data_IF_137165918640
#
_entry.id   IF_137165918640
#
_cell.length_a   1.000
_cell.length_b   1.000
_cell.length_c   1.000
_cell.angle_alpha   90.00
_cell.angle_beta   90.00
_cell.angle_gamma   90.00
#
_symmetry.space_group_name_H-M   'P 1'
#
loop_
_entity.id
_entity.type
_entity.pdbx_description
1 polymer ?
#
# COMPACT_ATOMS: atom_id res chain seq x y z
N UNK A 1 49.18 -51.53 48.69
CA UNK A 1 49.46 -49.90 48.61
C UNK A 1 49.23 -49.28 47.51
N UNK A 2 47.96 -48.94 47.16
CA UNK A 2 47.76 -47.70 46.49
C UNK A 2 48.69 -46.91 45.53
N UNK A 3 48.50 -47.17 44.17
CA UNK A 3 47.97 -46.52 43.35
C UNK A 3 48.34 -45.11 43.14
N UNK A 4 49.04 -44.63 41.65
CA UNK A 4 48.31 -43.17 41.32
C UNK A 4 49.38 -43.85 40.01
N UNK A 5 47.83 -44.20 38.46
CA UNK A 5 48.32 -43.70 37.38
C UNK A 5 47.86 -41.99 36.74
N UNK A 6 49.39 -41.34 36.37
CA UNK A 6 49.28 -40.09 35.68
C UNK A 6 49.04 -40.20 34.65
N UNK A 7 47.77 -40.73 33.55
CA UNK A 7 47.74 -39.72 31.64
C UNK A 7 47.71 -38.85 32.04
N UNK A 8 48.86 -37.85 31.40
CA UNK A 8 48.41 -36.39 30.99
C UNK A 8 48.14 -36.92 29.44
N UNK A 9 47.05 -36.21 29.14
CA UNK A 9 45.96 -36.22 28.30
C UNK A 9 46.38 -34.79 27.74
N UNK A 10 47.41 -34.33 26.69
CA UNK A 10 47.43 -33.23 26.01
C UNK A 10 46.61 -33.03 24.93
N UNK A 11 45.44 -32.45 25.25
CA UNK A 11 44.06 -31.72 24.81
C UNK A 11 45.09 -30.31 23.36
N UNK A 12 44.89 -31.03 22.57
CA UNK A 12 45.35 -29.70 21.49
C UNK A 12 44.12 -29.35 21.46
N UNK A 13 43.54 -28.07 21.78
CA UNK A 13 43.02 -27.13 20.75
C UNK A 13 43.08 -26.47 19.34
N UNK A 14 42.39 -26.89 18.64
CA UNK A 14 41.50 -26.83 17.27
C UNK A 14 41.30 -25.56 17.32
N UNK A 15 42.09 -24.70 16.86
CA UNK A 15 41.29 -23.14 16.82
C UNK A 15 40.35 -23.30 15.71
N UNK A 16 39.22 -23.05 15.76
CA UNK A 16 38.64 -22.78 15.05
C UNK A 16 38.37 -21.66 14.61
N UNK A 17 38.90 -20.76 13.64
CA UNK A 17 38.54 -19.83 13.02
C UNK A 17 36.93 -19.50 12.59
N UNK A 18 36.59 -19.35 13.48
CA UNK A 18 35.00 -18.74 12.95
C UNK A 18 35.49 -17.25 12.38
N UNK A 19 36.02 -17.55 10.87
CA UNK A 19 35.70 -16.40 10.14
C UNK A 19 34.25 -15.83 10.28
N UNK A 20 34.17 -15.03 11.59
CA UNK A 20 33.22 -14.17 11.61
C UNK A 20 33.39 -12.96 10.27
N UNK A 21 33.10 -13.29 9.40
CA UNK A 21 33.50 -12.34 8.06
C UNK A 21 31.60 -11.67 8.40
N UNK A 22 32.22 -10.31 8.95
CA UNK A 22 30.88 -9.32 9.22
C UNK A 22 31.45 -8.54 7.65
N UNK A 23 30.07 -9.27 6.94
CA UNK A 23 30.16 -8.41 5.50
C UNK A 23 29.63 -7.44 6.12
N UNK A 24 30.15 -6.23 6.05
CA UNK A 24 29.00 -4.98 6.12
C UNK A 24 27.92 -5.14 5.10
N UNK A 25 26.88 -5.63 5.50
CA UNK A 25 25.92 -5.73 4.79
C UNK A 25 25.04 -4.18 4.40
N UNK A 26 25.79 -3.79 3.38
CA UNK A 26 24.94 -2.73 2.93
C UNK A 26 23.80 -2.78 2.18
N UNK A 27 22.39 -2.06 2.70
CA UNK A 27 21.23 -1.94 2.80
C UNK A 27 21.03 -2.04 0.87
N UNK A 28 19.69 -2.33 0.43
CA UNK A 28 19.90 -2.48 -0.81
C UNK A 28 19.90 -1.01 -1.63
N UNK A 29 20.60 -0.78 -2.30
CA UNK A 29 20.34 0.33 -3.32
C UNK A 29 19.11 0.34 -4.23
N UNK A 30 18.53 1.53 -4.40
CA UNK A 30 16.76 1.39 -4.68
C UNK A 30 16.56 2.90 -5.82
N UNK A 31 18.08 3.49 -6.29
CA UNK A 31 18.22 4.93 -6.05
C UNK A 31 17.82 4.85 -8.25
N UNK A 32 17.99 3.80 -8.73
CA UNK A 32 17.27 3.62 -9.83
C UNK A 32 16.11 3.32 -10.18
N UNK A 33 15.34 3.20 -9.37
CA UNK A 33 13.64 3.25 -9.19
C UNK A 33 13.38 4.85 -8.77
N UNK A 34 14.20 6.01 -7.99
CA UNK A 34 13.69 7.27 -8.05
C UNK A 34 12.49 7.78 -8.92
N UNK A 35 12.42 7.69 -10.56
CA UNK A 35 11.86 7.85 -11.70
C UNK A 35 12.05 9.91 -11.41
N UNK A 36 10.87 10.31 -11.81
CA UNK A 36 10.87 11.96 -11.47
C UNK A 36 11.20 12.75 -10.13
N UNK A 37 12.02 13.61 -10.14
CA UNK A 37 12.14 14.69 -8.81
C UNK A 37 10.54 15.18 -9.02
N UNK A 38 10.52 16.51 -9.87
CA UNK A 38 9.98 17.93 -10.09
C UNK A 38 8.67 17.22 -10.72
N UNK A 39 7.63 18.29 -9.95
CA UNK A 39 6.40 18.12 -10.70
C UNK A 39 6.49 18.92 -12.47
N UNK A 40 5.53 18.04 -13.12
CA UNK A 40 5.63 18.71 -14.28
C UNK A 40 4.71 20.22 -14.20
N UNK A 41 4.96 20.64 -15.53
CA UNK A 41 3.85 21.99 -15.27
C UNK A 41 2.92 21.60 -16.11
N UNK A 42 1.59 22.24 -15.26
CA UNK A 42 0.33 21.56 -15.22
C UNK A 42 -0.50 22.21 -16.08
N UNK A 43 -1.41 22.18 -16.77
CA UNK A 43 -2.31 22.76 -17.53
C UNK A 43 -3.91 22.94 -17.01
N UNK A 44 -4.59 23.76 -16.44
CA UNK A 44 -6.01 24.13 -15.92
C UNK A 44 -6.47 24.01 -17.49
N UNK A 45 -8.13 22.64 -16.92
CA UNK A 45 -8.96 22.75 -17.58
C UNK A 45 -10.29 22.88 -16.84
N UNK A 46 -11.34 23.22 -17.78
CA UNK A 46 -12.68 23.19 -16.67
C UNK A 46 -13.42 21.70 -17.12
N UNK A 47 -13.32 20.84 -15.75
CA UNK A 47 -14.06 19.60 -16.15
C UNK A 47 -15.39 19.42 -16.37
N UNK A 48 -15.60 18.97 -18.10
CA UNK A 48 -17.03 18.82 -18.16
C UNK A 48 -17.60 17.02 -18.31
N UNK A 49 -18.51 16.61 -17.82
CA UNK A 49 -18.59 15.29 -17.82
C UNK A 49 -18.91 14.91 -19.48
N UNK A 50 -17.86 13.85 -19.58
CA UNK A 50 -17.61 12.83 -20.55
C UNK A 50 -16.15 13.44 -21.53
N UNK A 51 -15.56 14.60 -20.50
CA UNK A 51 -14.32 14.86 -21.46
C UNK A 51 -13.38 13.95 -21.19
N UNK A 52 -12.69 13.62 -22.51
CA UNK A 52 -10.99 13.07 -21.87
C UNK A 52 -10.14 13.51 -21.29
N UNK A 53 -9.65 12.72 -20.10
CA UNK A 53 -8.43 13.38 -19.04
C UNK A 53 -7.42 13.32 -20.40
N UNK A 54 -5.74 14.35 -20.23
CA UNK A 54 -4.77 14.63 -20.77
C UNK A 54 -3.77 14.66 -19.59
N UNK A 55 -2.90 14.10 -19.69
CA UNK A 55 -1.52 13.96 -18.97
C UNK A 55 -1.02 15.51 -19.17
N UNK A 56 -0.46 15.57 -17.96
CA UNK A 56 -0.17 17.08 -17.03
C UNK A 56 -1.29 18.20 -16.86
N UNK A 57 -2.33 17.72 -16.76
CA UNK A 57 -3.27 18.46 -16.82
C UNK A 57 -3.94 18.50 -15.44
N UNK A 58 -4.27 19.58 -14.79
CA UNK A 58 -5.59 20.14 -13.82
C UNK A 58 -6.82 20.33 -13.94
N UNK A 59 -7.74 19.41 -13.51
CA UNK A 59 -9.26 19.48 -13.44
C UNK A 59 -10.26 20.57 -13.43
N UNK A 60 -10.42 21.36 -13.32
CA UNK A 60 -11.50 21.72 -11.86
C UNK A 60 -12.64 21.63 -12.18
N UNK A 61 -13.86 20.75 -11.44
CA UNK A 61 -15.34 20.48 -11.21
C UNK A 61 -15.80 20.71 -10.42
N UNK A 62 -17.15 20.89 -10.63
CA UNK A 62 -18.69 20.54 -9.42
C UNK A 62 -19.33 19.27 -9.43
N UNK A 63 -19.51 18.96 -8.20
CA UNK A 63 -20.67 18.15 -8.06
C UNK A 63 -22.25 18.39 -7.11
N UNK A 64 -23.02 18.27 -7.47
CA UNK A 64 -24.37 18.21 -6.94
C UNK A 64 -24.83 16.86 -6.56
N UNK A 65 -25.04 16.89 -5.47
CA UNK A 65 -25.83 15.57 -4.91
C UNK A 65 -27.36 15.87 -4.66
N UNK A 66 -28.04 15.51 -5.31
CA UNK A 66 -29.70 15.69 -5.50
C UNK A 66 -30.62 14.99 -4.60
N UNK A 67 -29.76 13.59 -4.74
CA UNK A 67 -30.98 12.39 -4.19
C UNK A 67 -29.86 11.33 -3.41
N UNK A 68 -30.10 10.83 -2.45
CA UNK A 68 -29.50 9.70 -1.39
C UNK A 68 -29.35 8.80 -2.18
N UNK A 69 -30.02 8.16 -3.10
CA UNK A 69 -30.06 6.79 -3.76
C UNK A 69 -29.35 6.24 -4.68
N UNK A 70 -28.16 7.42 -5.41
CA UNK A 70 -27.01 6.93 -6.02
C UNK A 70 -25.93 7.70 -6.05
N UNK A 71 -25.04 7.16 -5.45
CA UNK A 71 -23.50 7.78 -5.97
C UNK A 71 -23.60 8.68 -7.30
N UNK A 72 -23.58 9.95 -6.88
CA UNK A 72 -23.14 10.74 -8.32
C UNK A 72 -21.98 10.68 -8.74
N UNK A 73 -21.89 9.18 -9.87
CA UNK A 73 -20.41 9.33 -10.54
C UNK A 73 -19.92 10.38 -11.92
N UNK A 74 -18.94 10.91 -11.79
CA UNK A 74 -18.90 11.56 -13.10
C UNK A 74 -17.48 10.76 -13.73
N UNK A 75 -18.06 10.03 -14.42
CA UNK A 75 -16.68 8.93 -15.52
C UNK A 75 -16.38 9.50 -16.40
N UNK A 76 -14.87 9.64 -16.87
CA UNK A 76 -14.15 10.24 -17.89
C UNK A 76 -13.10 9.31 -18.28
N UNK A 77 -12.24 9.75 -19.50
CA UNK A 77 -11.95 8.87 -20.26
C UNK A 77 -10.67 9.26 -20.64
N UNK A 78 -9.62 8.21 -19.73
CA UNK A 78 -7.86 8.45 -19.79
C UNK A 78 -7.34 7.30 -20.99
N UNK A 79 -6.54 8.18 -21.75
CA UNK A 79 -6.25 7.40 -22.63
C UNK A 79 -4.42 7.51 -23.24
N UNK A 80 -3.07 7.20 -22.05
CA UNK A 80 -1.94 7.93 -22.81
C UNK A 80 -1.39 7.62 -23.92
N UNK A 81 -0.58 8.75 -24.68
CA UNK A 81 0.38 9.19 -25.55
C UNK A 81 1.30 8.04 -25.91
N UNK A 82 1.65 7.90 -24.32
CA UNK A 82 3.21 7.38 -23.96
C UNK A 82 3.17 6.25 -22.67
N UNK A 83 3.26 4.89 -22.58
CA UNK A 83 3.16 4.44 -21.52
C UNK A 83 3.90 4.84 -20.43
N UNK A 84 3.52 5.01 -19.26
CA UNK A 84 4.72 5.64 -18.27
C UNK A 84 3.73 5.59 -16.86
N UNK A 85 4.13 5.86 -15.26
CA UNK A 85 3.78 5.84 -14.48
C UNK A 85 2.71 7.15 -14.57
N UNK A 86 1.67 7.17 -14.24
CA UNK A 86 0.90 8.20 -14.18
C UNK A 86 0.44 8.46 -12.55
N UNK A 87 0.35 9.73 -11.90
CA UNK A 87 -0.68 9.69 -10.43
C UNK A 87 -1.95 10.41 -10.82
N UNK A 88 -2.72 10.18 -10.53
CA UNK A 88 -4.20 10.93 -10.56
C UNK A 88 -4.59 10.76 -8.99
N UNK A 89 -4.94 12.32 -8.83
CA UNK A 89 -5.09 12.99 -7.25
C UNK A 89 -6.45 13.78 -7.84
N UNK A 90 -7.34 13.59 -6.84
CA UNK A 90 -8.31 13.95 -6.13
C UNK A 90 -8.19 14.87 -4.93
N UNK A 91 -8.02 16.21 -5.20
CA UNK A 91 -8.31 17.39 -4.32
C UNK A 91 -10.28 17.49 -4.00
N UNK A 92 -10.22 17.25 -2.86
CA UNK A 92 -11.87 18.10 -2.49
C UNK A 92 -12.06 18.37 -1.53
N UNK A 93 -13.01 19.32 -0.64
CA UNK A 93 -13.26 19.24 0.31
C UNK A 93 -14.41 18.52 1.36
N UNK A 94 -14.99 17.36 0.60
CA UNK A 94 -15.59 16.42 1.09
C UNK A 94 -14.58 15.35 1.68
N UNK A 95 -15.04 15.09 2.89
CA UNK A 95 -14.45 13.73 3.42
C UNK A 95 -14.91 12.67 3.47
N UNK A 96 -15.91 12.32 2.36
CA UNK A 96 -16.71 11.14 1.69
C UNK A 96 -16.10 11.00 -0.02
N UNK A 97 -15.16 11.58 -0.48
CA UNK A 97 -14.88 10.96 -1.82
C UNK A 97 -14.22 9.63 -2.46
N UNK A 98 -14.27 9.64 -2.89
CA UNK A 98 -13.59 8.61 -4.00
C UNK A 98 -12.88 8.56 -5.39
N UNK A 99 -12.02 8.34 -5.47
CA UNK A 99 -11.25 8.21 -6.98
C UNK A 99 -10.95 6.99 -7.19
N UNK A 100 -11.70 6.21 -8.70
CA UNK A 100 -11.34 5.35 -8.79
C UNK A 100 -11.13 5.59 -10.91
N UNK A 101 -9.98 4.20 -11.04
CA UNK A 101 -9.68 4.36 -12.20
C UNK A 101 -9.59 2.69 -12.47
N UNK A 102 -10.24 2.35 -13.72
CA UNK A 102 -10.33 0.86 -14.14
C UNK A 102 -10.16 1.18 -15.97
N UNK A 103 -9.42 -0.28 -15.81
CA UNK A 103 -9.27 -0.48 -17.66
C UNK A 103 -11.11 -0.47 -18.57
N UNK A 104 -10.94 0.33 -19.26
CA UNK A 104 -12.36 0.50 -19.89
C UNK A 104 -12.94 -0.93 -20.38
N UNK A 105 -13.95 -1.36 -20.01
CA UNK A 105 -14.45 -2.99 -20.28
C UNK A 105 -14.13 -4.01 -19.01
N UNK A 106 -13.12 -3.64 -18.17
CA UNK A 106 -13.47 -4.42 -16.93
C UNK A 106 -13.32 -3.52 -16.14
N UNK A 107 -14.85 -3.68 -15.16
CA UNK A 107 -15.38 -2.87 -14.22
C UNK A 107 -14.44 -3.41 -12.71
N UNK A 108 -14.02 -4.75 -13.07
CA UNK A 108 -13.51 -5.62 -11.27
C UNK A 108 -12.10 -4.84 -11.09
N UNK A 109 -12.16 -3.20 -11.71
CA UNK A 109 -10.74 -3.03 -11.74
C UNK A 109 -9.12 -3.19 -11.27
N UNK A 110 -8.52 -2.12 -12.00
CA UNK A 110 -7.43 -2.07 -11.68
C UNK A 110 -7.25 -1.81 -10.02
N UNK A 111 -6.33 -2.87 -9.38
CA UNK A 111 -6.16 -2.50 -7.82
C UNK A 111 -5.71 -1.48 -7.63
N UNK A 112 -6.00 -0.14 -7.27
CA UNK A 112 -5.26 1.22 -6.94
C UNK A 112 -4.83 1.48 -5.65
N UNK A 113 -3.62 1.66 -6.54
CA UNK A 113 -2.37 2.12 -5.52
C UNK A 113 -2.76 3.30 -4.66
N UNK A 114 -3.49 3.25 -3.44
CA UNK A 114 -3.73 4.55 -3.05
C UNK A 114 -3.25 4.80 -1.58
N UNK A 115 -3.02 6.12 -1.09
CA UNK A 115 -2.73 5.99 0.08
C UNK A 115 -4.12 7.06 0.89
N UNK A 116 -5.38 6.45 1.28
CA UNK A 116 -6.38 7.04 1.35
C UNK A 116 -6.85 8.01 2.45
N UNK A 117 -6.77 9.61 3.04
CA UNK A 117 -7.92 10.32 3.40
C UNK A 117 -7.70 11.68 2.79
N UNK A 118 -8.94 11.83 2.23
CA UNK A 118 -9.90 13.12 2.67
C UNK A 118 -9.10 13.56 0.57
N UNK A 119 -8.06 13.23 0.77
CA UNK A 119 -7.41 13.59 -1.03
C UNK A 119 -7.08 11.78 -1.38
N UNK A 120 -7.76 11.68 -2.54
CA UNK A 120 -7.02 10.40 -3.05
C UNK A 120 -6.07 10.94 -3.83
N UNK A 121 -4.70 10.21 -3.83
CA UNK A 121 -3.80 9.52 -4.46
C UNK A 121 -3.65 8.37 -5.34
N UNK A 122 -3.63 8.26 -6.51
CA UNK A 122 -3.37 6.69 -7.40
C UNK A 122 -2.36 6.94 -8.06
N UNK A 123 -1.63 5.93 -8.09
CA UNK A 123 -0.36 5.50 -8.77
C UNK A 123 -0.53 4.25 -10.01
N UNK A 124 -1.01 4.26 -10.97
CA UNK A 124 -0.69 3.71 -12.25
C UNK A 124 0.41 3.29 -13.21
N UNK A 125 0.55 1.87 -13.36
CA UNK A 125 1.03 1.78 -14.71
C UNK A 125 0.70 2.12 -16.31
N UNK A 126 0.43 3.42 -16.52
CA UNK A 126 -0.57 3.18 -17.67
C UNK A 126 0.20 2.87 -18.91
N UNK A 127 -0.21 2.16 -19.83
CA UNK A 127 0.13 1.53 -21.05
C UNK A 127 -0.50 2.47 -22.00
N UNK A 128 0.54 2.88 -23.15
CA UNK A 128 -0.22 2.88 -24.60
C UNK A 128 -0.96 2.73 -25.26
N UNK A 129 -2.53 2.98 -25.65
CA UNK A 129 -3.02 2.31 -26.29
C UNK A 129 -4.53 1.62 -25.81
N UNK A 130 -3.92 1.34 -24.54
CA UNK A 130 -5.52 1.37 -23.50
C UNK A 130 -6.16 2.66 -22.63
N UNK A 131 -7.50 2.28 -22.69
CA UNK A 131 -8.12 3.19 -22.09
C UNK A 131 -8.61 2.97 -21.03
N UNK A 132 -8.45 3.87 -20.11
CA UNK A 132 -9.13 3.89 -18.61
C UNK A 132 -10.39 4.75 -18.44
N UNK A 133 -11.07 4.10 -17.41
CA UNK A 133 -12.19 4.78 -17.43
C UNK A 133 -11.86 5.23 -15.63
N UNK A 134 -11.68 6.59 -15.40
CA UNK A 134 -11.49 7.52 -14.18
C UNK A 134 -13.09 7.77 -14.08
N UNK A 135 -13.21 7.38 -12.66
CA UNK A 135 -14.89 7.74 -11.52
C UNK A 135 -14.16 8.62 -10.76
N UNK A 136 -15.37 10.17 -10.45
CA UNK A 136 -15.09 11.00 -9.19
C UNK A 136 -16.22 10.70 -8.50
N UNK A 137 -16.55 9.78 -7.19
CA UNK A 137 -17.39 9.65 -6.77
C UNK A 137 -17.59 10.64 -5.54
N UNK A 138 -18.47 11.39 -5.00
CA UNK A 138 -18.70 11.76 -3.91
C UNK A 138 -19.87 11.40 -2.82
N UNK A 139 -19.73 10.60 -1.72
CA UNK A 139 -20.51 10.18 -0.68
C UNK A 139 -21.06 11.73 -0.05
N UNK A 140 -22.32 11.09 0.46
CA UNK A 140 -23.11 11.29 1.87
C UNK A 140 -22.59 12.72 2.45
N UNK A 141 -22.52 13.59 2.25
CA UNK A 141 -22.25 14.91 3.21
C UNK A 141 -23.53 16.01 3.84
N UNK A 142 -24.37 16.36 2.00
CA UNK A 142 -25.38 16.79 2.59
C UNK A 142 -26.34 17.03 1.21
N UNK A 143 -27.58 17.07 1.21
CA UNK A 143 -28.19 16.93 -0.10
C UNK A 143 -28.00 18.44 -0.36
N UNK A 144 -28.36 18.79 -2.06
CA UNK A 144 -28.59 19.98 -2.86
C UNK A 144 -27.17 20.97 -2.20
N UNK A 145 -26.04 20.43 -2.18
CA UNK A 145 -24.66 20.94 -1.97
C UNK A 145 -23.81 20.89 -3.05
N UNK A 146 -23.35 21.72 -3.56
CA UNK A 146 -22.43 21.62 -4.58
C UNK A 146 -20.65 21.65 -4.03
N UNK A 147 -20.31 20.66 -4.50
CA UNK A 147 -18.28 19.76 -3.88
C UNK A 147 -18.06 20.17 -5.34
N UNK A 148 -17.10 20.90 -4.82
CA UNK A 148 -15.68 22.05 -5.65
C UNK A 148 -14.69 20.76 -5.56
N UNK A 149 -14.17 20.07 -7.00
CA UNK A 149 -13.16 19.23 -6.62
C UNK A 149 -12.44 19.46 -7.89
N UNK A 150 -11.21 19.62 -7.33
CA UNK A 150 -9.74 19.37 -8.22
C UNK A 150 -8.94 17.98 -8.73
N UNK A 151 -9.34 17.16 -9.87
CA UNK A 151 -9.03 16.24 -10.19
C UNK A 151 -7.46 16.57 -11.08
N UNK A 152 -6.00 15.81 -10.83
CA UNK A 152 -4.90 15.91 -11.41
C UNK A 152 -4.37 14.48 -12.09
N UNK A 153 -4.15 14.92 -13.17
CA UNK A 153 -3.91 13.44 -14.07
C UNK A 153 -2.10 14.13 -14.28
N UNK A 154 -1.10 13.84 -13.86
CA UNK A 154 0.26 13.96 -14.33
C UNK A 154 1.16 12.79 -13.79
N UNK A 155 2.18 12.99 -15.14
CA UNK A 155 3.38 12.06 -14.87
C UNK A 155 3.90 11.89 -13.25
N UNK A 156 4.02 10.51 -13.24
CA UNK A 156 3.77 10.44 -11.66
C UNK A 156 5.43 10.62 -11.33
N UNK A 157 5.65 11.34 -9.98
CA UNK A 157 6.78 12.09 -9.39
C UNK A 157 7.14 12.30 -8.19
N UNK A 158 8.11 12.70 -7.38
CA UNK A 158 8.31 12.39 -5.88
C UNK A 158 7.93 13.57 -4.72
N UNK A 159 8.06 14.69 -5.72
CA UNK A 159 7.67 16.17 -5.34
C UNK A 159 6.09 16.00 -5.02
N UNK A 160 5.18 15.64 -5.95
CA UNK A 160 4.14 15.59 -6.26
C UNK A 160 3.03 14.46 -4.84
N UNK A 161 4.00 13.36 -5.16
CA UNK A 161 3.74 12.29 -4.22
C UNK A 161 4.44 12.50 -2.55
N UNK A 162 4.82 13.86 -2.63
CA UNK A 162 5.74 14.10 -0.85
C UNK A 162 6.76 12.97 -0.66
N UNK A 163 7.31 12.22 -1.72
CA UNK A 163 8.37 11.26 -1.10
C UNK A 163 9.87 12.24 -0.49
N UNK A 164 10.26 11.92 0.19
CA UNK A 164 11.57 12.26 0.59
C UNK A 164 12.77 11.16 0.10
N UNK A 165 13.94 11.96 0.28
CA UNK A 165 15.24 11.44 -0.37
C UNK A 165 15.01 9.96 -0.41
N UNK A 166 15.01 9.15 0.28
CA UNK A 166 15.43 8.14 0.56
C UNK A 166 13.62 7.11 0.76
N UNK A 167 12.54 7.77 0.55
CA UNK A 167 11.26 7.27 0.15
C UNK A 167 10.98 6.36 -1.09
N UNK A 168 10.14 5.33 -1.68
CA UNK A 168 10.18 4.86 -2.24
C UNK A 168 8.95 4.79 -2.54
N UNK A 169 8.18 4.32 -3.55
CA UNK A 169 6.60 3.97 -3.64
C UNK A 169 6.75 2.67 -4.01
N UNK A 170 5.66 1.98 -3.38
CA UNK A 170 5.56 0.66 -3.63
C UNK A 170 4.20 -0.08 -4.14
N UNK A 171 4.29 -0.22 -5.16
CA UNK A 171 2.80 -1.18 -5.91
C UNK A 171 2.65 -2.77 -5.41
N UNK A 172 2.14 -2.75 -4.55
CA UNK A 172 1.75 -4.16 -3.56
C UNK A 172 -0.07 -5.20 -4.07
N UNK A 173 0.40 -6.02 -4.49
CA UNK A 173 -0.79 -7.22 -5.00
C UNK A 173 -1.22 -8.04 -3.54
N UNK A 174 -1.72 -7.95 -2.90
CA UNK A 174 -2.43 -9.08 -1.83
C UNK A 174 -3.09 -10.16 -1.75
N UNK A 175 -2.73 -11.36 -2.09
CA UNK A 175 -3.53 -12.52 -2.24
C UNK A 175 -3.57 -13.66 -0.82
N UNK A 176 -4.51 -13.46 -0.38
CA UNK A 176 -4.78 -14.41 1.00
C UNK A 176 -5.84 -14.86 1.58
N UNK A 177 -6.07 -15.32 2.83
CA UNK A 177 -7.21 -16.08 3.01
C UNK A 177 -7.35 -16.10 4.33
N UNK A 178 -8.75 -15.48 4.88
CA UNK A 178 -8.75 -15.21 5.96
C UNK A 178 -9.75 -16.97 7.16
N UNK A 179 -9.68 -16.77 7.84
CA UNK A 179 -10.57 -17.80 9.12
C UNK A 179 -11.24 -17.00 9.82
N UNK A 180 -12.32 -17.11 10.28
CA UNK A 180 -13.50 -16.55 11.28
C UNK A 180 -14.20 -17.34 11.94
N UNK A 181 -13.69 -16.90 13.24
CA UNK A 181 -14.71 -18.30 14.49
C UNK A 181 -15.51 -17.05 15.13
N UNK A 182 -16.84 -16.90 15.10
CA UNK A 182 -17.75 -16.15 15.95
C UNK A 182 -17.78 -17.48 17.56
N UNK A 183 -18.28 -17.00 18.46
CA UNK A 183 -17.89 -17.63 19.57
C UNK A 183 -20.03 -17.88 20.26
N UNK A 184 -20.59 -17.01 19.67
CA UNK A 184 -21.74 -16.83 20.22
C UNK A 184 -22.88 -17.26 18.96
N UNK A 185 -22.05 -16.87 18.27
CA UNK A 185 -23.24 -17.50 16.60
C UNK A 185 -22.28 -18.92 16.51
N UNK A 186 -21.63 -19.60 16.68
CA UNK A 186 -21.16 -20.63 16.02
C UNK A 186 -20.67 -21.29 14.27
N UNK A 187 -20.59 -19.70 14.17
CA UNK A 187 -20.42 -19.61 12.43
C UNK A 187 -18.96 -19.20 12.57
N UNK A 188 -18.33 -20.48 11.70
CA UNK A 188 -17.08 -20.50 10.79
C UNK A 188 -16.79 -19.85 9.54
N UNK A 189 -16.18 -19.00 8.89
CA UNK A 189 -16.18 -18.84 7.97
C UNK A 189 -14.58 -18.70 7.36
N UNK A 190 -14.73 -19.18 5.98
CA UNK A 190 -13.54 -18.70 5.00
C UNK A 190 -13.75 -18.24 3.53
N UNK A 191 -12.54 -17.08 3.98
CA UNK A 191 -13.02 -15.88 2.56
C UNK A 191 -11.24 -16.23 2.04
N UNK A 192 -11.55 -15.85 0.62
CA UNK A 192 -10.36 -15.45 0.09
C UNK A 192 -10.29 -13.82 -0.09
N UNK A 193 -9.28 -13.14 0.26
CA UNK A 193 -8.79 -11.99 -0.01
C UNK A 193 -7.98 -11.54 -1.34
N UNK A 194 -8.11 -10.17 -2.15
CA UNK A 194 -7.65 -10.24 -2.88
C UNK A 194 -7.55 -8.52 -2.93
N UNK A 195 -6.89 -8.00 -3.16
CA UNK A 195 -6.61 -6.58 -2.89
C UNK A 195 -5.30 -6.12 -3.62
N UNK A 196 -5.20 -4.44 -4.24
CA UNK A 196 -3.64 -3.63 -4.22
C UNK A 196 -3.67 -2.85 -3.35
N UNK A 197 -2.42 -2.42 -2.68
CA UNK A 197 -2.33 -0.71 -2.13
C UNK A 197 -0.95 -0.12 -2.65
N UNK A 198 -0.91 1.35 -2.08
CA UNK A 198 0.05 1.91 -2.47
C UNK A 198 0.68 1.70 -0.84
N UNK A 199 1.90 1.88 -1.07
CA UNK A 199 3.12 1.88 0.43
C UNK A 199 3.72 2.58 0.35
N UNK A 200 4.52 3.30 1.55
CA UNK A 200 5.89 3.74 0.78
C UNK A 200 6.84 3.10 1.91
N UNK A 201 8.14 3.17 1.29
CA UNK A 201 9.46 2.29 1.79
C UNK A 201 10.56 2.67 1.89
N UNK A 202 11.05 3.42 2.82
CA UNK A 202 12.60 4.03 3.54
C UNK A 202 13.42 2.92 4.09
N UNK A 203 13.90 2.24 3.18
CA UNK A 203 15.16 1.44 3.51
C UNK A 203 16.46 1.81 4.36
N UNK A 204 16.72 3.49 4.52
CA UNK A 204 17.56 3.96 5.23
C UNK A 204 16.92 4.15 6.59
N UNK A 205 16.24 4.68 6.81
CA UNK A 205 15.49 4.97 8.08
C UNK A 205 14.21 3.01 8.67
N UNK A 206 14.53 3.04 7.74
CA UNK A 206 13.67 1.51 8.17
C UNK A 206 12.18 1.32 8.30
N UNK A 207 11.32 1.91 7.04
CA UNK A 207 10.03 2.08 7.67
C UNK A 207 9.49 1.94 6.08
N UNK A 208 7.97 1.15 6.77
CA UNK A 208 6.90 0.90 5.86
C UNK A 208 5.95 1.90 6.36
N UNK A 209 5.58 3.18 5.24
CA UNK A 209 4.11 4.00 5.69
C UNK A 209 3.07 3.23 4.22
N UNK A 210 1.51 3.51 4.76
CA UNK A 210 0.30 3.44 4.74
C UNK A 210 -0.21 4.26 4.94
N UNK A 211 -0.82 5.33 3.97
CA UNK A 211 -1.60 6.68 4.92
C UNK A 211 -0.79 6.99 6.13
N UNK A 212 -1.28 7.67 6.52
CA UNK A 212 -0.53 7.97 7.91
C UNK A 212 0.05 7.35 9.24
N UNK A 213 -0.29 5.84 8.56
CA UNK A 213 0.59 4.97 9.85
C UNK A 213 1.96 4.80 9.26
N UNK A 214 2.50 4.76 9.87
CA UNK A 214 4.16 4.56 9.97
C UNK A 214 4.13 3.03 10.89
N UNK A 215 4.68 2.26 10.11
CA UNK A 215 5.58 0.81 10.82
C UNK A 215 7.23 0.80 10.70
N UNK A 216 7.32 0.58 11.52
CA UNK A 216 9.56 0.22 12.02
C UNK A 216 9.63 -0.66 11.61
N UNK A 217 10.19 -1.28 10.84
CA UNK A 217 11.18 -2.30 10.17
C UNK A 217 12.34 -3.15 10.63
N UNK A 218 12.47 -4.02 11.12
CA UNK A 218 13.92 -4.47 11.12
C UNK A 218 14.52 -5.11 10.12
N UNK A 219 15.71 -4.81 9.95
CA UNK A 219 16.51 -5.68 8.49
C UNK A 219 16.89 -7.21 9.36
N UNK A 220 16.15 -7.94 8.62
CA UNK A 220 16.68 -9.63 8.06
C UNK A 220 17.98 -9.69 8.06
N UNK A 221 18.00 -9.00 6.58
CA UNK A 221 19.60 -8.92 5.76
C UNK A 221 19.28 -7.60 5.00
N UNK A 222 20.47 -7.64 3.96
CA UNK A 222 20.41 -6.65 2.80
C UNK A 222 18.89 -6.12 2.48
N UNK A 223 18.48 -7.16 2.15
CA UNK A 223 17.01 -7.11 0.40
C UNK A 223 15.87 -7.48 1.66
N UNK A 224 16.24 -8.26 3.32
CA UNK A 224 14.78 -8.47 3.79
C UNK A 224 14.23 -7.69 4.93
N UNK A 225 13.14 -7.65 5.43
CA UNK A 225 12.91 -6.74 6.24
C UNK A 225 11.38 -7.29 6.86
N UNK A 226 11.45 -6.73 8.19
CA UNK A 226 10.14 -7.74 8.89
C UNK A 226 9.84 -6.62 10.09
N UNK A 227 8.46 -6.27 9.99
CA UNK A 227 7.68 -5.84 11.34
C UNK A 227 6.73 -6.70 12.21
N UNK A 228 6.80 -6.88 13.41
CA UNK A 228 5.65 -7.30 13.95
C UNK A 228 5.19 -6.32 14.92
N UNK A 229 4.02 -6.16 14.85
CA UNK A 229 3.06 -4.87 15.68
C UNK A 229 1.96 -5.85 16.35
N UNK A 230 1.14 -4.49 17.57
CA UNK A 230 -0.07 -4.85 17.25
C UNK A 230 -0.61 -3.69 17.52
N UNK A 231 -2.11 -3.59 17.33
CA UNK A 231 -2.82 -2.56 17.13
C UNK A 231 -4.29 -2.98 18.32
N UNK A 232 -5.07 -1.58 18.30
CA UNK A 232 -6.45 -1.81 19.35
C UNK A 232 -7.32 -0.26 18.71
N UNK A 233 -8.13 -0.91 17.81
CA UNK A 233 -9.01 0.25 17.95
C UNK A 233 -10.34 -0.11 18.89
N UNK A 234 -10.89 1.02 18.77
CA UNK A 234 -12.07 0.87 19.38
C UNK A 234 -13.26 1.77 19.14
N UNK A 235 -14.56 1.89 18.47
CA UNK A 235 -15.40 2.08 17.92
C UNK A 235 -16.73 1.94 17.68
N UNK A 236 -17.22 3.39 18.47
CA UNK A 236 -18.69 2.52 19.34
C UNK A 236 -18.45 1.63 20.45
N UNK A 237 -19.49 0.54 20.11
CA UNK A 237 -19.04 -0.45 21.21
C UNK A 237 -18.68 -1.86 20.78
N UNK A 238 -17.18 -1.66 19.96
CA UNK A 238 -17.10 -2.98 19.23
C UNK A 238 -15.34 -2.42 19.47
N UNK A 239 -14.85 -3.58 19.88
CA UNK A 239 -13.15 -3.28 20.25
C UNK A 239 -12.40 -4.34 19.20
N UNK A 240 -11.58 -3.86 18.80
CA UNK A 240 -10.42 -4.78 17.86
C UNK A 240 -9.43 -4.68 17.92
N UNK A 241 -8.83 -5.99 18.63
CA UNK A 241 -7.38 -6.17 18.59
C UNK A 241 -6.93 -7.16 17.75
N UNK A 242 -5.84 -6.39 17.15
CA UNK A 242 -5.00 -6.73 15.97
C UNK A 242 -3.66 -7.25 16.34
N UNK A 243 -2.85 -8.56 15.96
CA UNK A 243 -2.15 -8.85 16.19
C UNK A 243 -0.78 -9.16 14.55
N UNK A 244 0.00 -8.77 14.30
CA UNK A 244 0.15 -9.06 12.80
C UNK A 244 1.85 -9.04 12.66
N UNK A 245 2.60 -9.88 11.75
CA UNK A 245 3.58 -10.00 11.72
C UNK A 245 3.58 -9.86 10.03
N UNK A 246 4.48 -9.07 9.29
CA UNK A 246 4.76 -8.88 8.00
C UNK A 246 6.06 -9.48 7.57
N UNK A 247 6.41 -9.80 6.65
CA UNK A 247 7.95 -10.17 5.94
C UNK A 247 8.02 -9.18 4.81
N UNK A 248 8.62 -8.22 4.33
CA UNK A 248 9.17 -8.21 2.79
C UNK A 248 10.76 -8.40 2.51
N UNK A 249 10.60 -8.63 0.60
CA UNK A 249 12.02 -9.23 0.19
C UNK A 249 11.88 -8.26 -1.03
N UNK A 250 12.85 -7.20 -0.93
CA UNK A 250 12.72 -6.18 -2.54
C UNK A 250 14.01 -6.30 -3.10
N UNK A 251 14.01 -6.71 -4.26
CA UNK A 251 14.84 -7.07 -5.49
C UNK A 251 15.34 -5.93 -5.71
N UNK A 252 16.95 -5.58 -5.24
CA UNK A 252 17.18 -3.97 -5.88
C UNK A 252 17.20 -3.86 -7.26
N UNK A 253 18.10 -5.42 -8.08
CA UNK A 253 17.46 -5.33 -9.39
C UNK A 253 16.96 -5.26 -10.31
N UNK A 254 15.66 -5.26 -9.62
CA UNK A 254 14.64 -5.30 -10.65
C UNK A 254 13.38 -4.52 -10.44
N UNK A 255 13.51 -4.12 -8.94
CA UNK A 255 12.39 -4.13 -8.17
C UNK A 255 11.41 -4.56 -7.42
N UNK A 256 11.18 -6.01 -7.87
CA UNK A 256 10.39 -6.69 -7.34
C UNK A 256 10.59 -6.94 -5.72
N UNK A 257 9.26 -6.43 -5.65
CA UNK A 257 8.41 -6.69 -3.98
C UNK A 257 8.23 -7.98 -3.82
N UNK A 258 8.20 -8.82 -2.87
CA UNK A 258 7.57 -10.20 -2.55
C UNK A 258 7.10 -9.91 -0.71
N UNK A 259 6.20 -10.32 -0.42
CA UNK A 259 5.48 -10.33 1.05
C UNK A 259 4.93 -11.66 1.60
N UNK A 260 4.76 -11.83 2.78
CA UNK A 260 4.03 -12.69 3.25
C UNK A 260 3.36 -11.37 4.81
N UNK A 261 2.37 -11.85 4.88
CA UNK A 261 1.79 -11.33 6.49
C UNK A 261 1.31 -12.62 7.32
N UNK A 262 0.98 -12.48 8.20
CA UNK A 262 -0.02 -13.58 9.16
C UNK A 262 -0.17 -12.36 10.62
N UNK A 263 -1.88 -12.95 10.49
CA UNK A 263 -2.35 -11.82 11.29
C UNK A 263 -3.40 -12.73 12.46
N UNK A 264 -3.81 -12.44 13.21
CA UNK A 264 -5.04 -12.23 13.95
C UNK A 264 -5.38 -10.97 14.40
N UNK A 265 -7.28 -11.22 14.06
CA UNK A 265 -7.78 -10.00 14.44
C UNK A 265 -8.71 -10.62 15.29
N UNK A 266 -9.37 -10.17 16.42
CA UNK A 266 -10.34 -9.94 17.15
C UNK A 266 -11.14 -9.10 18.30
N UNK A 267 -12.52 -9.04 17.44
CA UNK A 267 -12.83 -8.05 17.73
C UNK A 267 -14.38 -8.54 18.18
N UNK A 268 -14.67 -7.86 19.03
CA UNK A 268 -15.59 -7.61 20.19
C UNK A 268 -16.93 -6.86 20.03
N UNK A 269 -17.91 -7.30 19.99
CA UNK A 269 -19.21 -6.28 19.99
C UNK A 269 -20.24 -7.13 20.83
N UNK A 270 -20.60 -6.51 21.59
CA UNK A 270 -21.79 -6.67 22.83
C UNK A 270 -21.31 -7.94 23.94
N UNK A 271 -21.69 -8.87 23.43
CA UNK A 271 -21.15 -10.41 23.91
C UNK A 271 -20.51 -11.36 23.06
N UNK A 272 -20.56 -10.74 21.82
CA UNK A 272 -20.19 -11.87 20.79
C UNK A 272 -18.41 -11.27 20.45
N UNK A 273 -17.71 -12.86 20.67
CA UNK A 273 -16.46 -12.17 20.23
C UNK A 273 -15.85 -13.18 18.80
N UNK A 274 -15.24 -12.47 17.70
CA UNK A 274 -15.19 -12.71 16.53
C UNK A 274 -13.36 -12.80 16.45
N UNK A 275 -12.91 -13.86 16.24
CA UNK A 275 -11.34 -14.14 16.04
C UNK A 275 -11.27 -14.29 14.55
N UNK A 276 -10.67 -13.86 13.52
CA UNK A 276 -9.89 -14.26 12.52
C UNK A 276 -8.59 -13.97 12.38
N UNK A 277 -8.25 -15.65 11.71
CA UNK A 277 -6.51 -15.45 11.13
C UNK A 277 -6.82 -15.40 9.96
N UNK A 278 -5.42 -14.52 9.55
CA UNK A 278 -5.09 -14.58 8.16
C UNK A 278 -3.90 -14.74 7.82
N UNK A 279 -3.31 -15.36 6.38
CA UNK A 279 -2.36 -15.02 5.71
C UNK A 279 -2.46 -15.04 4.51
N UNK A 280 -1.51 -13.63 4.32
CA UNK A 280 -1.45 -13.49 2.97
C UNK A 280 -0.08 -13.33 2.39
N UNK A 281 -0.45 -13.12 1.13
CA UNK A 281 0.83 -13.18 0.16
C UNK A 281 0.97 -11.83 -0.83
N UNK A 282 2.69 -11.17 -0.64
CA UNK A 282 2.26 -9.90 -1.50
C UNK A 282 3.11 -9.80 -2.42
N UNK A 283 2.58 -9.24 -3.76
CA UNK A 283 3.35 -9.29 -5.06
C UNK A 283 3.35 -8.23 -5.48
N UNK A 284 4.57 -7.89 -6.37
CA UNK A 284 4.36 -5.95 -6.42
C UNK A 284 5.99 -5.37 -6.78
N UNK A 285 6.05 -4.04 -7.04
CA UNK A 285 7.23 -4.00 -7.40
C UNK A 285 7.48 -2.37 -6.57
N UNK A 286 8.53 -2.06 -6.75
CA UNK A 286 9.28 -0.04 -6.35
C UNK A 286 8.77 0.41 -7.95
N UNK A 287 7.96 1.39 -7.72
CA UNK A 287 7.51 2.23 -8.65
C UNK A 287 8.39 3.02 -8.93
N UNK A 288 7.99 4.27 -7.66
CA UNK A 288 9.16 5.97 -7.67
C UNK A 288 10.00 6.00 -6.42
#
# INVERSE_FOLDING_TARGET
MKMQLKILVSLTFLLVLAACGSEDETLINLDQFKGLELEPELTSDDLVDGNPLYLNYEYTGSMMISSYEEGYDHAFSFSPDKSGLVVMELITSSVEADLRVYVEGDEDGLNLLGIGGGNDILVLQAEKGVTYSVEVSIYLEQLDVEYEYSLIVADANRERLGLAVNEYWLGVSIEGRETCESTNLHETGTEEQSYSLGMIVNIADLYLRSGETKFNLVSLSSNRFEHQGSDKDQFLNTTTTSEFKYQLKIAGETGQVLGRSEYENVEKYNETTTTCIGKDTWSGAVLL
#
